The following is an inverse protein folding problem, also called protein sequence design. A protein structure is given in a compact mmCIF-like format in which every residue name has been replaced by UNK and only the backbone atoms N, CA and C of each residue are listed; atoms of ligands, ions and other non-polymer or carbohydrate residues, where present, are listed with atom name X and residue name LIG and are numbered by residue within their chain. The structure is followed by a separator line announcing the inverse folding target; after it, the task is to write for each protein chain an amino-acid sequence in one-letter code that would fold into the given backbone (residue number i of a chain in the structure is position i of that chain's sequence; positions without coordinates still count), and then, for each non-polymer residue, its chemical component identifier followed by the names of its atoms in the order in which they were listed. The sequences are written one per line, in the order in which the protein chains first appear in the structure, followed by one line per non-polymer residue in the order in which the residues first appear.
data_IF_422292834414
#
_entry.id   IF_422292834414
#
_cell.length_a   1.000
_cell.length_b   1.000
_cell.length_c   1.000
_cell.angle_alpha   90.00
_cell.angle_beta   90.00
_cell.angle_gamma   90.00
#
_symmetry.space_group_name_H-M   'P 1'
#
loop_
_entity.id
_entity.type
_entity.pdbx_description
1 polymer ?
#
# COMPACT_ATOMS: atom_id res chain seq x y z
N UNK A 1 -45.87 18.39 6.57
CA UNK A 1 -45.27 17.89 7.76
C UNK A 1 -43.65 18.08 7.04
N UNK A 2 -43.16 19.16 7.67
CA UNK A 2 -41.55 19.57 6.85
C UNK A 2 -40.76 18.84 7.85
N UNK A 3 -39.73 17.65 7.36
CA UNK A 3 -38.48 17.59 8.13
C UNK A 3 -37.41 18.18 8.08
N UNK A 4 -37.25 18.87 9.68
CA UNK A 4 -36.49 19.75 10.08
C UNK A 4 -35.26 19.34 9.43
N UNK A 5 -34.70 19.48 8.60
CA UNK A 5 -33.30 18.98 7.98
C UNK A 5 -32.21 19.79 9.60
N UNK A 6 -32.04 19.47 10.17
CA UNK A 6 -30.95 19.76 11.46
C UNK A 6 -29.42 20.12 11.25
N UNK A 7 -29.43 21.34 10.68
CA UNK A 7 -27.66 22.02 10.68
C UNK A 7 -26.91 21.21 10.91
N UNK A 8 -25.93 20.15 10.96
CA UNK A 8 -24.94 19.89 11.90
C UNK A 8 -24.43 20.69 12.74
N UNK A 9 -24.08 20.69 13.73
CA UNK A 9 -23.66 21.28 14.94
C UNK A 9 -22.00 21.74 14.64
N UNK A 10 -21.29 23.22 14.39
CA UNK A 10 -20.10 23.59 14.25
C UNK A 10 -19.03 22.45 14.77
N UNK A 11 -19.33 21.73 15.84
CA UNK A 11 -18.52 20.76 16.53
C UNK A 11 -18.11 19.61 16.08
N UNK A 12 -19.24 19.34 15.06
CA UNK A 12 -18.97 18.08 14.68
C UNK A 12 -18.66 17.69 13.17
N UNK A 13 -18.73 19.48 12.75
CA UNK A 13 -18.03 19.23 11.13
C UNK A 13 -16.72 19.08 11.19
N UNK A 14 -16.18 19.67 12.70
CA UNK A 14 -14.75 19.91 12.83
C UNK A 14 -13.85 18.58 13.44
N UNK A 15 -14.41 17.59 14.41
CA UNK A 15 -14.42 16.42 14.32
C UNK A 15 -14.11 15.76 13.38
N UNK A 16 -14.94 15.27 12.58
CA UNK A 16 -15.17 14.62 11.15
C UNK A 16 -13.46 15.10 9.97
N UNK A 17 -13.57 16.27 10.39
CA UNK A 17 -12.86 17.03 9.18
C UNK A 17 -11.42 16.53 9.85
N UNK A 18 -11.30 16.32 11.20
CA UNK A 18 -10.09 16.14 11.58
C UNK A 18 -9.49 14.05 11.65
N UNK A 19 -11.06 13.45 12.22
CA UNK A 19 -10.43 12.29 11.81
C UNK A 19 -10.06 12.43 10.94
N UNK A 20 -10.39 12.59 9.42
CA UNK A 20 -10.17 12.41 7.82
C UNK A 20 -8.76 12.81 7.67
N UNK A 21 -8.54 13.59 7.97
CA UNK A 21 -7.26 13.86 8.21
C UNK A 21 -6.04 13.15 8.93
N UNK A 22 -6.35 12.53 9.82
CA UNK A 22 -6.11 11.35 10.66
C UNK A 22 -5.66 9.97 9.70
N UNK A 23 -6.60 10.21 8.96
CA UNK A 23 -6.98 8.44 8.25
C UNK A 23 -5.53 8.26 7.38
N UNK A 24 -5.79 9.80 6.48
CA UNK A 24 -5.03 10.28 5.07
C UNK A 24 -3.90 9.90 5.65
N UNK A 25 -3.18 11.02 6.74
CA UNK A 25 -2.08 10.97 7.56
C UNK A 25 -0.92 9.34 7.66
N UNK A 26 -2.43 8.32 8.27
CA UNK A 26 -2.47 6.60 8.21
C UNK A 26 -1.75 6.09 7.39
N UNK A 27 -2.88 6.43 5.98
CA UNK A 27 -2.59 5.43 4.61
C UNK A 27 -1.15 5.89 4.35
N UNK A 28 -0.66 7.44 4.07
CA UNK A 28 0.63 7.99 4.17
C UNK A 28 1.70 7.12 4.43
N UNK A 29 1.41 7.30 5.72
CA UNK A 29 2.18 6.99 6.54
C UNK A 29 3.01 5.45 6.92
N UNK A 30 1.40 4.77 6.57
CA UNK A 30 1.59 3.04 6.24
C UNK A 30 2.47 2.68 5.05
N UNK A 31 2.33 3.68 4.06
CA UNK A 31 2.50 2.91 2.70
C UNK A 31 3.87 3.63 2.48
N UNK A 32 4.10 4.54 3.42
CA UNK A 32 5.78 5.23 3.20
C UNK A 32 6.88 4.25 4.04
N UNK A 33 5.95 3.30 5.58
CA UNK A 33 6.95 2.06 5.89
C UNK A 33 6.93 0.96 4.79
N UNK A 34 5.83 0.73 4.41
CA UNK A 34 5.81 0.00 2.83
C UNK A 34 7.09 0.17 1.93
N UNK A 35 7.14 1.01 1.32
CA UNK A 35 8.35 1.80 0.86
C UNK A 35 9.56 1.40 1.34
N UNK A 36 9.68 1.74 2.82
CA UNK A 36 10.88 1.10 3.54
C UNK A 36 10.90 -0.12 3.74
N UNK A 37 10.02 -1.24 3.73
CA UNK A 37 10.41 -2.61 3.80
C UNK A 37 10.63 -2.65 2.74
N UNK A 38 10.01 -2.54 1.29
CA UNK A 38 10.91 -3.13 0.04
C UNK A 38 12.04 -2.74 -0.07
N UNK A 39 12.75 -1.57 0.36
CA UNK A 39 14.11 -0.78 -0.14
C UNK A 39 14.90 -2.34 1.10
N UNK A 40 14.31 -2.31 2.32
CA UNK A 40 14.92 -3.63 3.05
C UNK A 40 15.01 -4.89 2.53
N UNK A 41 13.96 -5.36 1.58
CA UNK A 41 14.37 -6.56 0.86
C UNK A 41 14.83 -6.37 0.01
N UNK A 42 15.15 -5.51 -1.38
CA UNK A 42 16.38 -5.28 -2.09
C UNK A 42 17.72 -5.53 -1.14
N UNK A 43 18.02 -5.17 -0.38
CA UNK A 43 19.09 -5.16 0.33
C UNK A 43 19.28 -6.37 0.92
N UNK A 44 18.44 -7.62 1.48
CA UNK A 44 18.17 -8.64 2.17
C UNK A 44 18.04 -9.79 0.64
N UNK A 45 17.90 -9.41 -0.45
CA UNK A 45 17.84 -10.47 -1.59
C UNK A 45 19.24 -9.87 -2.03
N UNK A 46 19.94 -8.59 -2.03
CA UNK A 46 21.41 -8.56 -2.60
C UNK A 46 22.12 -9.39 -1.93
N UNK A 47 22.42 -8.99 -0.61
CA UNK A 47 22.99 -9.50 0.40
C UNK A 47 23.17 -11.28 1.02
N UNK A 48 21.72 -12.06 0.01
CA UNK A 48 22.20 -13.34 -0.53
C UNK A 48 23.35 -13.55 -1.57
N UNK A 49 23.50 -12.56 -2.46
CA UNK A 49 24.43 -12.36 -3.27
C UNK A 49 25.97 -12.57 -2.70
N UNK A 50 26.28 -12.27 -1.59
CA UNK A 50 27.64 -11.92 -1.42
C UNK A 50 27.87 -12.33 0.51
N UNK A 51 26.65 -13.13 1.10
CA UNK A 51 27.17 -13.64 2.18
C UNK A 51 26.03 -15.23 1.95
N UNK A 52 26.65 -16.01 2.06
CA UNK A 52 26.82 -17.34 2.53
C UNK A 52 25.91 -18.08 3.46
N UNK A 53 24.88 -18.59 3.35
CA UNK A 53 23.87 -19.20 4.53
C UNK A 53 22.64 -19.28 4.56
N UNK A 54 22.26 -20.26 4.92
CA UNK A 54 20.62 -20.79 5.43
C UNK A 54 19.68 -19.38 5.55
N UNK A 55 20.30 -18.78 7.08
CA UNK A 55 19.98 -17.61 7.17
C UNK A 55 19.43 -16.37 6.69
N UNK A 56 20.63 -15.70 5.67
CA UNK A 56 20.19 -15.11 5.21
C UNK A 56 18.64 -15.04 3.75
N UNK A 57 19.13 -16.51 3.87
CA UNK A 57 17.76 -16.82 2.73
C UNK A 57 16.15 -17.17 3.62
N UNK A 58 16.44 -17.39 4.81
CA UNK A 58 15.12 -17.44 5.80
C UNK A 58 14.43 -16.30 5.93
N UNK A 59 15.67 -15.41 6.27
CA UNK A 59 15.49 -13.79 6.66
C UNK A 59 14.86 -12.96 5.72
N UNK A 60 14.97 -12.93 4.55
CA UNK A 60 14.29 -12.19 3.48
C UNK A 60 12.66 -12.60 3.00
N UNK A 61 12.59 -13.72 3.17
CA UNK A 61 10.93 -14.54 2.80
C UNK A 61 10.02 -14.10 3.90
N UNK A 62 10.92 -14.70 5.65
CA UNK A 62 9.97 -14.49 6.81
C UNK A 62 9.49 -12.44 7.02
N UNK A 63 10.61 -11.90 6.45
CA UNK A 63 10.65 -10.13 6.70
C UNK A 63 9.27 -10.09 5.78
N UNK A 64 9.35 -11.03 4.16
CA UNK A 64 8.36 -10.48 3.43
C UNK A 64 6.87 -10.62 4.15
N UNK A 65 6.97 -11.95 4.72
CA UNK A 65 5.74 -12.54 5.19
C UNK A 65 5.34 -11.52 6.52
N UNK A 66 6.21 -11.05 7.33
CA UNK A 66 5.80 -10.07 8.46
C UNK A 66 5.30 -9.15 7.76
N UNK A 67 5.83 -8.12 7.02
CA UNK A 67 5.31 -6.48 5.96
C UNK A 67 4.45 -6.78 5.46
N UNK A 68 4.26 -8.27 5.03
CA UNK A 68 2.74 -8.23 3.57
C UNK A 68 1.44 -7.81 4.32
N UNK A 69 1.33 -7.96 5.65
CA UNK A 69 0.22 -7.58 6.48
C UNK A 69 -0.02 -6.14 6.19
N UNK A 70 0.88 -4.84 5.67
CA UNK A 70 0.69 -3.81 5.80
C UNK A 70 -0.49 -3.80 4.79
N UNK A 71 -0.21 -4.60 3.66
CA UNK A 71 -1.33 -4.30 2.43
C UNK A 71 -2.67 -4.75 2.95
N UNK A 72 -3.24 -5.25 3.55
CA UNK A 72 -4.77 -5.54 4.08
C UNK A 72 -4.94 -4.07 4.56
N UNK A 73 -3.97 -3.69 5.86
CA UNK A 73 -3.89 -2.76 6.53
C UNK A 73 -3.95 -1.71 5.36
N UNK A 74 -3.27 -1.47 4.56
CA UNK A 74 -3.57 0.00 3.04
C UNK A 74 -4.73 -0.19 2.87
N UNK A 75 -5.41 -1.18 2.15
CA UNK A 75 -6.81 -1.63 2.04
C UNK A 75 -7.53 -0.96 2.83
N UNK A 76 -7.91 -1.70 3.98
CA UNK A 76 -8.84 -1.18 5.03
C UNK A 76 -8.59 0.80 5.10
N UNK A 77 -7.47 0.85 5.38
CA UNK A 77 -7.38 2.52 5.70
C UNK A 77 -7.73 3.12 4.26
N UNK A 78 -7.59 2.89 3.15
CA UNK A 78 -7.86 3.73 2.32
C UNK A 78 -9.55 3.47 1.81
N UNK A 79 -9.99 2.40 2.04
CA UNK A 79 -11.30 2.48 2.07
C UNK A 79 -12.29 2.90 3.07
N UNK A 80 -11.26 3.70 4.37
CA UNK A 80 -12.38 4.74 4.89
C UNK A 80 -12.94 5.77 3.75
N UNK A 81 -13.55 6.29 4.52
CA UNK A 81 -14.61 7.48 3.94
C UNK A 81 -13.53 8.79 3.55
N UNK A 82 -12.72 8.57 4.48
CA UNK A 82 -11.72 9.59 4.41
C UNK A 82 -10.69 9.31 3.07
N UNK A 83 -10.89 8.55 2.33
CA UNK A 83 -9.75 7.90 1.31
C UNK A 83 -10.97 8.09 -0.41
N UNK A 84 -9.77 8.20 -1.02
CA UNK A 84 -9.72 8.24 -2.30
C UNK A 84 -10.09 6.67 -3.36
N UNK A 85 -11.17 6.66 -4.25
CA UNK A 85 -11.22 5.93 -5.35
C UNK A 85 -9.72 6.10 -5.43
N UNK A 86 -9.28 6.67 -6.07
CA UNK A 86 -7.50 6.06 -6.43
C UNK A 86 -6.56 5.56 -5.38
N UNK A 87 -6.88 5.78 -4.20
CA UNK A 87 -5.84 5.06 -3.16
C UNK A 87 -6.33 3.64 -3.00
N UNK A 88 -7.61 3.53 -2.92
CA UNK A 88 -8.34 2.44 -2.66
C UNK A 88 -7.66 0.98 -3.98
N UNK A 89 -7.88 1.72 -4.65
CA UNK A 89 -7.27 1.19 -6.58
C UNK A 89 -6.02 0.74 -6.13
N UNK A 90 -5.08 1.65 -5.77
CA UNK A 90 -3.64 1.31 -5.62
C UNK A 90 -3.45 0.48 -4.31
N UNK A 91 -4.22 0.30 -3.47
CA UNK A 91 -3.97 -0.68 -2.43
C UNK A 91 -4.20 -1.76 -2.61
N UNK A 92 -5.54 -1.88 -3.17
CA UNK A 92 -5.95 -2.96 -3.88
C UNK A 92 -4.87 -3.79 -4.34
N UNK A 93 -4.52 -3.28 -5.39
CA UNK A 93 -3.84 -3.46 -6.71
C UNK A 93 -2.28 -3.28 -5.89
N UNK A 94 -2.02 -3.28 -5.06
CA UNK A 94 -0.78 -3.74 -4.17
C UNK A 94 -0.97 -4.56 -3.47
N UNK A 95 -1.80 -4.91 -2.95
CA UNK A 95 -2.35 -6.32 -2.14
C UNK A 95 -2.12 -7.31 -3.39
N UNK A 96 -2.77 -7.35 -4.51
CA UNK A 96 -3.21 -8.35 -5.28
C UNK A 96 -1.28 -8.67 -6.04
N UNK A 97 -0.97 -7.72 -6.20
CA UNK A 97 0.43 -7.99 -6.83
C UNK A 97 1.12 -8.40 -5.65
N UNK A 98 1.04 -8.28 -4.38
CA UNK A 98 2.04 -8.85 -2.95
C UNK A 98 1.89 -10.39 -3.19
N UNK A 99 0.78 -10.31 -3.19
CA UNK A 99 0.08 -12.26 -3.05
C UNK A 99 0.42 -12.63 -4.21
N UNK A 100 0.71 -12.27 -5.54
CA UNK A 100 1.00 -12.90 -6.74
C UNK A 100 2.83 -13.02 -6.86
N UNK A 101 3.40 -11.48 -6.25
CA UNK A 101 4.94 -11.77 -5.74
C UNK A 101 4.98 -13.25 -4.71
N UNK A 102 4.37 -13.05 -3.52
CA UNK A 102 4.00 -14.32 -2.66
C UNK A 102 4.24 -15.79 -3.38
N UNK A 103 3.89 -16.06 -4.60
CA UNK A 103 3.43 -17.50 -5.09
C UNK A 103 4.38 -17.50 -6.36
N UNK A 104 4.81 -16.62 -7.36
CA UNK A 104 5.51 -17.00 -8.47
C UNK A 104 6.57 -17.49 -8.14
N UNK A 105 7.27 -17.47 -6.51
CA UNK A 105 8.72 -18.43 -6.63
C UNK A 105 8.34 -19.91 -6.74
N UNK A 106 6.99 -20.49 -5.87
CA UNK A 106 6.87 -21.99 -6.19
C UNK A 106 6.70 -22.17 -7.31
N UNK A 107 6.80 -21.71 -8.68
CA UNK A 107 6.82 -22.25 -9.98
C UNK A 107 8.14 -22.67 -10.32
N UNK A 108 9.37 -22.26 -10.01
CA UNK A 108 10.43 -22.52 -9.88
C UNK A 108 10.88 -23.36 -10.78
N UNK A 109 10.20 -24.80 -9.90
CA UNK A 109 10.25 -26.16 -10.74
C UNK A 109 9.32 -26.36 -11.93
N UNK A 110 8.61 -25.58 -12.26
CA UNK A 110 7.73 -26.22 -13.19
C UNK A 110 7.69 -25.31 -14.56
N UNK A 111 7.72 -23.88 -14.14
CA UNK A 111 7.81 -22.86 -15.28
C UNK A 111 9.17 -22.00 -14.68
N UNK A 112 10.28 -22.09 -15.38
CA UNK A 112 11.00 -20.72 -14.44
C UNK A 112 11.14 -19.51 -14.71
N UNK A 113 10.46 -19.30 -16.31
CA UNK A 113 10.93 -18.07 -17.02
C UNK A 113 9.02 -17.49 -16.13
N UNK A 114 7.82 -18.35 -15.81
CA UNK A 114 6.94 -17.47 -14.63
C UNK A 114 7.31 -17.34 -13.63
N UNK A 115 8.24 -17.77 -13.03
CA UNK A 115 8.69 -17.75 -11.37
C UNK A 115 9.86 -16.68 -11.65
N UNK A 116 10.18 -16.39 -12.86
CA UNK A 116 11.88 -15.33 -12.67
C UNK A 116 10.34 -13.89 -12.82
N UNK A 117 9.52 -13.66 -13.73
CA UNK A 117 8.33 -12.56 -12.83
C UNK A 117 8.37 -11.91 -11.85
N UNK A 118 8.82 -13.00 -10.79
CA UNK A 118 8.87 -12.18 -9.61
C UNK A 118 9.97 -11.31 -9.00
N UNK A 119 11.08 -11.38 -10.06
CA UNK A 119 11.69 -10.02 -10.19
C UNK A 119 11.59 -8.79 -10.34
N UNK A 120 10.90 -9.00 -11.64
CA UNK A 120 9.86 -8.00 -12.45
C UNK A 120 8.71 -7.41 -11.69
N UNK A 121 7.87 -8.03 -10.89
CA UNK A 121 6.67 -7.73 -10.02
C UNK A 121 7.30 -7.01 -8.98
N UNK A 122 8.05 -7.40 -8.15
CA UNK A 122 8.46 -6.61 -7.38
C UNK A 122 9.01 -5.22 -7.50
N UNK A 123 9.22 -4.85 -8.95
CA UNK A 123 9.37 -3.26 -9.43
C UNK A 123 8.55 -2.81 -9.80
N UNK A 124 7.23 -3.26 -9.81
CA UNK A 124 5.81 -2.76 -9.88
C UNK A 124 5.27 -2.61 -8.82
N UNK A 125 5.68 -3.58 -7.76
CA UNK A 125 4.94 -2.92 -6.37
C UNK A 125 5.88 -2.14 -5.61
N UNK A 126 6.97 -2.29 -5.62
CA UNK A 126 7.23 -0.61 -5.03
C UNK A 126 7.37 0.64 -6.07
N UNK A 127 6.89 0.41 -6.93
CA UNK A 127 6.33 1.56 -8.43
C UNK A 127 5.08 2.01 -7.59
N UNK A 128 4.44 0.99 -7.79
CA UNK A 128 2.59 1.26 -6.86
C UNK A 128 2.93 1.62 -5.69
N UNK A 129 3.92 1.38 -4.68
CA UNK A 129 3.80 1.63 -3.16
C UNK A 129 4.44 2.81 -2.90
N UNK A 130 4.94 3.67 -4.00
CA UNK A 130 5.55 5.47 -4.54
C UNK A 130 4.44 6.15 -4.50
N UNK A 131 3.64 5.52 -5.87
CA UNK A 131 2.48 5.80 -6.28
C UNK A 131 1.53 6.11 -5.17
N UNK A 132 1.21 5.03 -4.48
CA UNK A 132 0.30 5.16 -3.34
C UNK A 132 0.69 6.32 -1.84
N UNK A 133 2.09 6.25 -1.48
CA UNK A 133 1.96 6.78 -0.82
C UNK A 133 2.56 8.51 -0.93
N UNK A 134 2.63 8.73 -2.04
CA UNK A 134 2.25 9.99 -2.81
C UNK A 134 0.85 10.50 -3.20
N UNK A 135 0.27 9.60 -3.41
CA UNK A 135 -0.91 10.47 -4.06
C UNK A 135 -1.98 10.10 -2.34
N UNK A 136 -1.85 9.73 -1.23
CA UNK A 136 -1.85 9.84 0.37
C UNK A 136 -1.88 11.07 0.64
N UNK A 137 -0.43 11.84 0.14
CA UNK A 137 -0.23 13.56 0.46
C UNK A 137 -1.20 14.99 -0.11
N UNK A 138 -1.83 14.27 -1.23
CA UNK A 138 -2.90 15.25 -2.14
C UNK A 138 -3.85 15.51 -0.87
N UNK A 139 -4.54 16.88 -0.79
CA UNK A 139 -5.81 17.02 -0.40
C UNK A 139 -7.04 16.42 -1.52
N UNK A 140 -7.87 16.37 -1.25
CA UNK A 140 -9.16 16.17 -2.26
C UNK A 140 -9.19 16.79 -3.19
N UNK A 141 -9.28 16.27 -4.22
CA UNK A 141 -9.61 17.42 -5.25
C UNK A 141 -11.02 18.16 -5.01
N UNK A 142 -10.96 19.89 -4.64
CA UNK A 142 -12.13 20.52 -4.67
C UNK A 142 -13.43 20.35 -5.56
N UNK A 143 -14.44 20.06 -5.26
CA UNK A 143 -15.62 19.50 -5.88
C UNK A 143 -15.98 20.97 -6.71
N UNK A 144 -15.79 20.84 -7.36
CA UNK A 144 -16.45 22.05 -8.35
C UNK A 144 -15.67 22.25 -9.32
N UNK A 145 -14.06 21.88 -9.84
CA UNK A 145 -13.39 23.00 -10.56
C UNK A 145 -13.79 22.48 -11.73
N UNK A 146 -14.72 22.50 -13.11
CA UNK A 146 -14.29 22.06 -14.42
C UNK A 146 -13.32 22.31 -14.82
N UNK A 147 -13.00 20.82 -15.86
CA UNK A 147 -11.50 20.98 -15.99
C UNK A 147 -12.18 21.69 -17.78
N UNK A 148 -10.99 22.69 -17.81
CA UNK A 148 -10.88 23.23 -19.16
C UNK A 148 -10.08 22.55 -20.36
#
# INVERSE_FOLDING_TARGET
MDLVEGEPRHGERASVGRSDAVLRLAVAGVAWLFVGCVVVQFFLVGLRMFAEGPLVSTLHRDFAYLYGWLTPILVLLAASPAGSARAVRLAIALLVLFAIQTFLPLLAHLAPPVAALHAANALVVAWLALRLAQASRQPPDPIGTPRR
#
